data_IF_158882479514
#
_entry.id   IF_158882479514
#
_cell.length_a   1.000
_cell.length_b   1.000
_cell.length_c   1.000
_cell.angle_alpha   90.00
_cell.angle_beta   90.00
_cell.angle_gamma   90.00
#
_symmetry.space_group_name_H-M   'P 1'
#
loop_
_entity.id
_entity.type
_entity.pdbx_description
1 polymer ?
#
# COMPACT_ATOMS: atom_id res chain seq x y z
N UNK A 1 -24.50 63.32 25.94
CA UNK A 1 -25.29 62.81 26.56
C UNK A 1 -25.71 61.46 26.07
N UNK A 2 -25.63 60.58 27.28
CA UNK A 2 -26.23 59.14 26.90
C UNK A 2 -25.18 57.85 25.89
N UNK A 3 -24.83 56.61 26.13
CA UNK A 3 -24.88 55.73 27.24
C UNK A 3 -24.43 54.13 26.46
N UNK A 4 -23.98 53.44 27.33
CA UNK A 4 -23.91 52.04 26.89
C UNK A 4 -23.67 51.04 25.80
N UNK A 5 -22.67 50.45 25.80
CA UNK A 5 -22.81 49.07 25.81
C UNK A 5 -21.38 48.23 26.08
N UNK A 6 -20.74 47.95 27.00
CA UNK A 6 -20.18 46.89 27.30
C UNK A 6 -20.14 45.44 25.96
N UNK A 7 -19.25 45.10 25.48
CA UNK A 7 -19.04 43.41 25.25
C UNK A 7 -18.00 43.26 25.11
N UNK A 8 -17.17 42.64 26.20
CA UNK A 8 -15.94 41.63 26.75
C UNK A 8 -15.85 40.43 25.31
N UNK A 9 -14.94 40.62 24.82
CA UNK A 9 -14.43 40.08 23.61
C UNK A 9 -13.96 38.83 24.71
N UNK A 10 -13.93 37.64 25.47
CA UNK A 10 -13.64 36.63 25.82
C UNK A 10 -13.16 35.52 24.42
N UNK A 11 -12.46 35.45 24.01
CA UNK A 11 -12.27 34.67 22.84
C UNK A 11 -11.06 33.87 22.80
N UNK A 12 -11.16 32.02 23.30
CA UNK A 12 -10.50 31.14 23.73
C UNK A 12 -9.11 31.30 23.23
N UNK A 13 -7.92 31.53 24.17
CA UNK A 13 -6.73 30.38 23.88
C UNK A 13 -6.81 29.11 23.63
N UNK A 14 -6.87 28.95 22.25
CA UNK A 14 -6.80 27.58 21.90
C UNK A 14 -5.52 26.99 22.15
N UNK A 15 -5.83 26.39 23.38
CA UNK A 15 -5.01 24.63 23.78
C UNK A 15 -4.66 24.17 22.70
N UNK A 16 -3.68 24.25 21.92
CA UNK A 16 -2.75 23.27 21.23
C UNK A 16 -2.50 21.95 21.81
N UNK A 17 -3.89 21.12 22.16
CA UNK A 17 -3.42 19.46 22.59
C UNK A 17 -1.80 19.26 21.64
N UNK A 18 -0.84 20.19 21.73
CA UNK A 18 0.90 19.35 21.58
C UNK A 18 0.26 17.62 22.29
N UNK A 19 0.08 16.73 21.23
CA UNK A 19 -0.02 15.28 21.25
C UNK A 19 1.91 15.14 22.59
N UNK A 20 1.92 14.60 23.36
CA UNK A 20 3.32 14.70 24.13
C UNK A 20 3.87 13.40 23.52
N UNK A 21 4.27 13.81 22.59
CA UNK A 21 5.70 13.02 22.04
C UNK A 21 6.44 12.54 22.89
N UNK A 22 6.22 11.46 23.55
CA UNK A 22 7.13 10.65 24.77
C UNK A 22 8.83 10.28 24.37
N UNK A 23 8.97 11.93 25.04
CA UNK A 23 10.59 11.59 24.95
C UNK A 23 11.44 10.09 25.46
N UNK A 24 12.16 9.62 24.87
CA UNK A 24 12.57 7.88 24.80
C UNK A 24 13.35 8.46 25.86
N UNK A 25 14.00 7.96 26.71
CA UNK A 25 15.10 8.17 27.94
C UNK A 25 16.27 8.33 26.88
N UNK A 26 16.64 7.96 25.88
CA UNK A 26 18.07 7.75 24.98
C UNK A 26 17.79 8.65 24.01
N UNK A 27 17.00 9.87 23.90
CA UNK A 27 16.55 11.09 22.97
C UNK A 27 17.64 11.85 22.92
N UNK A 28 18.59 11.81 24.28
CA UNK A 28 19.71 12.71 23.71
C UNK A 28 20.73 12.03 23.02
N UNK A 29 21.09 10.79 22.53
CA UNK A 29 21.76 9.99 21.99
C UNK A 29 21.64 10.28 20.33
N UNK A 30 22.90 10.48 19.14
CA UNK A 30 22.85 10.89 18.13
C UNK A 30 22.18 9.49 17.48
N UNK A 31 21.88 8.98 15.96
CA UNK A 31 21.60 8.26 15.69
C UNK A 31 22.90 7.07 15.36
N UNK A 32 23.70 7.76 15.24
CA UNK A 32 25.78 6.39 15.32
C UNK A 32 25.42 5.77 15.95
N UNK A 33 25.65 7.10 17.29
CA UNK A 33 25.71 6.53 18.75
C UNK A 33 24.65 5.67 18.79
N UNK A 34 23.88 5.66 18.61
CA UNK A 34 22.73 4.74 18.86
C UNK A 34 22.48 3.28 18.27
N UNK A 35 23.01 3.60 17.39
CA UNK A 35 23.05 2.03 16.16
C UNK A 35 24.38 1.48 16.94
N UNK A 36 25.47 2.11 17.14
CA UNK A 36 26.62 1.44 17.89
C UNK A 36 26.44 1.02 19.23
N UNK A 37 25.93 1.66 19.84
CA UNK A 37 25.28 1.13 21.60
C UNK A 37 24.75 -0.28 21.21
N UNK A 38 23.67 -0.33 20.45
CA UNK A 38 22.31 -1.27 20.20
C UNK A 38 23.67 -2.61 19.47
N UNK A 39 24.47 -2.04 18.46
CA UNK A 39 25.35 -3.22 17.74
C UNK A 39 26.12 -4.10 19.19
N UNK A 40 27.18 -2.99 19.65
CA UNK A 40 27.68 -3.56 20.92
C UNK A 40 26.49 -4.65 21.87
N UNK A 41 25.18 -4.30 22.15
CA UNK A 41 24.54 -4.99 22.81
C UNK A 41 24.10 -6.01 22.66
N UNK A 42 23.44 -6.77 20.99
CA UNK A 42 23.70 -7.53 20.40
C UNK A 42 24.47 -8.26 20.61
N UNK A 43 26.12 -7.90 20.30
CA UNK A 43 27.21 -9.02 20.11
C UNK A 43 27.42 -9.03 21.67
N UNK A 44 27.07 -8.65 22.52
CA UNK A 44 27.49 -8.91 24.39
C UNK A 44 26.12 -9.88 24.40
N UNK A 45 25.06 -10.16 23.53
CA UNK A 45 24.08 -11.72 24.27
C UNK A 45 23.61 -11.19 25.22
N UNK A 46 23.72 -9.76 26.38
CA UNK A 46 22.49 -9.85 27.40
C UNK A 46 21.48 -9.72 27.89
N UNK A 47 20.98 -10.84 27.44
CA UNK A 47 19.65 -11.25 27.12
C UNK A 47 18.54 -11.19 29.04
N UNK A 48 17.76 -10.76 29.24
CA UNK A 48 17.44 -11.17 30.22
C UNK A 48 16.82 -12.66 30.60
N UNK A 49 16.99 -13.13 32.27
CA UNK A 49 17.14 -14.51 32.44
C UNK A 49 15.55 -14.85 32.86
N UNK A 50 14.76 -13.44 32.99
CA UNK A 50 13.41 -13.52 33.34
C UNK A 50 12.52 -12.88 32.21
N UNK A 51 13.09 -12.96 30.53
CA UNK A 51 12.37 -12.55 29.87
C UNK A 51 11.48 -11.52 29.89
N UNK A 52 10.34 -11.70 29.20
CA UNK A 52 9.38 -10.37 29.53
C UNK A 52 8.69 -10.12 30.64
N UNK A 53 9.16 -10.98 31.59
CA UNK A 53 8.41 -10.62 32.84
C UNK A 53 9.29 -9.58 33.52
N UNK A 54 10.49 -9.02 33.22
CA UNK A 54 11.12 -8.33 33.87
C UNK A 54 10.82 -7.03 33.17
N UNK A 55 10.45 -6.68 31.62
CA UNK A 55 10.12 -6.04 30.99
C UNK A 55 8.66 -5.52 31.78
N UNK A 56 7.93 -6.03 31.83
CA UNK A 56 6.36 -6.17 32.32
C UNK A 56 6.19 -5.81 33.63
N UNK A 57 7.66 -5.81 34.17
CA UNK A 57 7.51 -4.65 35.81
C UNK A 57 7.04 -3.32 35.67
N UNK A 58 7.54 -2.54 34.60
CA UNK A 58 7.49 -1.57 34.21
C UNK A 58 6.55 -1.39 33.02
N UNK A 59 6.80 -1.65 31.99
CA UNK A 59 5.55 -1.49 30.82
C UNK A 59 4.12 -2.40 30.81
N UNK A 60 4.19 -2.81 32.00
CA UNK A 60 2.17 -3.63 32.00
C UNK A 60 1.37 -2.43 32.22
N UNK A 61 1.50 -2.12 32.53
CA UNK A 61 0.31 -0.27 32.52
C UNK A 61 0.31 -0.29 31.23
N UNK A 62 1.11 -0.05 30.30
CA UNK A 62 0.99 0.29 29.14
C UNK A 62 -0.12 -0.27 27.95
N UNK A 63 -1.29 0.17 27.89
CA UNK A 63 -2.11 -0.84 27.07
C UNK A 63 -1.87 -0.97 25.77
N UNK A 64 -0.71 0.31 25.00
CA UNK A 64 -0.55 -0.60 23.66
C UNK A 64 0.52 -1.76 23.96
N UNK A 65 1.59 -1.77 25.07
CA UNK A 65 2.38 -2.70 24.84
C UNK A 65 1.81 -3.92 25.26
N UNK A 66 0.32 -3.78 25.91
CA UNK A 66 -0.43 -5.45 26.47
C UNK A 66 -1.47 -5.81 25.38
N UNK A 67 -1.73 -4.68 24.09
CA UNK A 67 -2.30 -5.25 23.15
C UNK A 67 -1.68 -6.02 22.04
N UNK A 68 -0.55 -6.28 22.04
CA UNK A 68 0.83 -6.89 21.45
C UNK A 68 -0.32 -8.48 21.51
N UNK A 69 -0.09 -8.82 23.06
CA UNK A 69 -0.59 -10.09 23.14
C UNK A 69 -2.52 -10.50 22.52
N UNK A 70 -3.07 -9.88 21.91
CA UNK A 70 -4.15 -9.59 21.54
C UNK A 70 -3.99 -10.09 20.10
N UNK A 71 -2.78 -9.61 19.67
CA UNK A 71 -2.46 -9.95 18.13
C UNK A 71 -1.52 -11.45 17.82
N UNK A 72 -0.78 -11.85 16.70
CA UNK A 72 -0.45 -12.81 16.42
C UNK A 72 0.70 -13.00 16.95
N UNK A 73 1.71 -12.13 17.01
CA UNK A 73 3.11 -11.76 17.68
C UNK A 73 3.10 -12.74 19.54
N UNK A 74 1.72 -11.22 19.66
CA UNK A 74 1.72 -11.88 21.81
C UNK A 74 1.51 -13.24 21.67
N UNK A 75 1.05 -14.55 20.81
CA UNK A 75 0.61 -15.75 21.23
C UNK A 75 1.89 -16.75 21.35
N UNK A 76 1.40 -17.63 22.34
CA UNK A 76 2.75 -18.84 22.77
C UNK A 76 2.74 -20.24 21.65
N UNK A 77 1.88 -19.89 20.53
CA UNK A 77 1.19 -21.11 19.68
C UNK A 77 2.61 -22.23 19.08
N UNK A 78 3.34 -21.32 18.50
CA UNK A 78 4.36 -22.35 17.69
C UNK A 78 5.72 -21.71 17.87
N UNK A 79 6.47 -22.28 17.93
CA UNK A 79 8.01 -22.20 17.66
C UNK A 79 8.26 -21.18 16.87
N UNK A 80 7.63 -20.83 15.78
CA UNK A 80 8.19 -19.56 15.35
C UNK A 80 7.39 -17.96 15.41
N UNK A 81 6.31 -18.40 17.05
CA UNK A 81 6.76 -16.88 17.81
C UNK A 81 7.53 -16.39 18.36
N UNK A 82 7.52 -15.09 18.05
CA UNK A 82 8.72 -14.72 18.75
C UNK A 82 8.74 -14.53 20.29
N UNK A 83 7.29 -14.89 20.34
CA UNK A 83 6.66 -15.03 22.33
C UNK A 83 7.50 -16.73 22.63
N UNK A 84 7.62 -17.19 22.10
CA UNK A 84 7.99 -18.27 21.84
C UNK A 84 9.47 -18.95 22.56
N UNK A 85 10.32 -17.64 22.15
CA UNK A 85 12.02 -17.59 22.33
C UNK A 85 12.29 -16.47 23.10
N UNK A 86 12.89 -15.54 22.23
CA UNK A 86 12.96 -14.80 22.85
C UNK A 86 11.96 -13.41 23.85
N UNK A 87 11.19 -13.20 23.10
CA UNK A 87 9.72 -12.89 23.55
C UNK A 87 10.24 -11.29 23.24
N UNK A 88 9.94 -10.17 24.40
CA UNK A 88 9.82 -8.76 23.98
C UNK A 88 11.39 -8.52 23.11
N UNK A 89 11.91 -9.16 23.77
CA UNK A 89 13.88 -9.17 23.20
C UNK A 89 14.11 -9.98 21.98
N UNK A 90 13.15 -10.76 21.30
CA UNK A 90 13.49 -10.79 19.80
C UNK A 90 13.45 -9.38 19.05
N UNK A 91 12.23 -8.82 19.34
CA UNK A 91 12.10 -7.55 18.59
C UNK A 91 13.09 -6.22 19.35
N UNK A 92 12.63 -6.14 20.26
CA UNK A 92 13.89 -5.26 21.07
C UNK A 92 15.01 -5.56 21.30
N UNK A 93 15.86 -6.05 21.32
CA UNK A 93 16.99 -6.47 21.36
C UNK A 93 17.28 -7.16 22.89
N UNK A 94 18.72 -7.33 23.57
CA UNK A 94 18.65 -7.98 24.58
C UNK A 94 18.75 -6.26 25.76
N UNK A 95 17.97 -6.88 26.76
CA UNK A 95 17.74 -6.33 27.88
C UNK A 95 19.24 -5.77 28.43
N UNK A 96 20.44 -6.00 28.84
CA UNK A 96 21.41 -5.38 29.17
C UNK A 96 21.29 -4.80 30.62
N UNK A 97 21.44 -3.50 30.83
CA UNK A 97 21.26 -2.92 32.13
C UNK A 97 20.31 -1.32 31.64
N UNK A 98 19.13 -2.29 30.46
CA UNK A 98 17.99 -1.18 30.70
C UNK A 98 17.11 -1.11 31.88
N UNK A 99 16.81 -2.37 32.50
CA UNK A 99 16.08 -2.41 33.69
C UNK A 99 16.63 -1.81 34.58
N UNK A 100 18.16 -1.46 34.62
CA UNK A 100 19.01 -0.45 35.87
C UNK A 100 18.45 1.15 35.17
N UNK A 101 17.28 1.51 35.29
CA UNK A 101 16.80 2.56 35.77
C UNK A 101 16.58 3.45 33.81
N UNK A 102 16.35 2.67 32.93
CA UNK A 102 16.00 2.77 31.53
C UNK A 102 17.02 3.36 30.62
N UNK A 103 18.20 4.21 30.92
CA UNK A 103 18.65 4.61 29.95
C UNK A 103 19.48 4.01 28.88
N UNK A 104 19.51 2.86 29.24
CA UNK A 104 19.95 2.64 28.27
C UNK A 104 18.99 1.65 27.00
N UNK A 105 19.62 1.94 25.90
CA UNK A 105 18.58 2.07 25.06
C UNK A 105 18.46 0.46 24.36
N UNK A 106 17.26 0.57 23.75
CA UNK A 106 16.42 -0.60 23.11
C UNK A 106 16.03 -0.40 21.60
N UNK A 107 15.78 -1.37 20.76
CA UNK A 107 15.41 -1.22 19.53
C UNK A 107 13.79 -0.19 19.46
N UNK A 108 13.30 0.89 19.24
CA UNK A 108 12.44 1.21 18.92
C UNK A 108 12.49 1.57 17.77
N UNK A 109 10.78 1.14 17.15
CA UNK A 109 9.93 1.48 15.90
C UNK A 109 9.17 2.46 15.65
N UNK A 110 8.85 2.88 14.17
CA UNK A 110 8.23 4.00 13.33
C UNK A 110 9.03 5.23 13.63
N UNK A 111 8.18 6.34 13.46
CA UNK A 111 8.66 7.47 12.47
C UNK A 111 9.65 8.26 13.98
N UNK A 112 9.31 7.89 15.19
CA UNK A 112 9.92 8.56 16.44
C UNK A 112 10.93 8.51 16.59
N UNK A 113 11.36 7.05 16.06
CA UNK A 113 12.78 6.02 16.17
C UNK A 113 13.75 6.76 15.95
N UNK A 114 14.81 6.97 16.37
CA UNK A 114 16.50 7.56 15.41
C UNK A 114 17.12 6.58 14.75
N UNK A 115 16.23 5.67 14.29
CA UNK A 115 17.11 4.47 14.15
C UNK A 115 16.37 4.31 12.66
N UNK A 116 17.45 4.11 11.20
CA UNK A 116 17.56 4.11 10.03
C UNK A 116 16.43 3.15 9.94
N UNK A 117 15.35 3.32 8.86
CA UNK A 117 14.43 2.35 8.41
C UNK A 117 15.31 0.87 7.93
N UNK A 118 16.46 0.71 7.45
CA UNK A 118 16.97 -0.49 7.03
C UNK A 118 17.43 -1.05 8.39
N UNK A 119 17.94 -0.37 9.66
CA UNK A 119 17.93 -1.22 10.62
C UNK A 119 16.49 -1.73 11.01
N UNK A 120 15.64 -0.77 11.30
CA UNK A 120 14.42 -1.46 12.16
C UNK A 120 14.27 -2.95 11.45
N UNK A 121 14.28 -2.68 9.68
CA UNK A 121 13.71 -3.25 8.72
C UNK A 121 14.10 -4.99 9.13
N UNK A 122 15.64 -5.23 8.87
CA UNK A 122 16.35 -6.42 9.48
C UNK A 122 16.13 -7.45 10.72
N UNK A 123 14.98 -6.22 12.07
CA UNK A 123 14.54 -6.83 12.95
C UNK A 123 13.60 -8.30 12.42
N UNK A 124 12.59 -7.32 11.50
CA UNK A 124 11.47 -8.32 10.69
C UNK A 124 12.10 -9.40 10.06
N UNK A 125 12.76 -8.79 8.98
CA UNK A 125 13.48 -9.95 8.17
C UNK A 125 14.37 -11.01 8.70
N UNK A 126 15.08 -10.50 9.58
CA UNK A 126 15.45 -12.22 10.74
C UNK A 126 14.37 -13.41 11.10
N UNK A 127 13.60 -13.01 11.11
CA UNK A 127 12.39 -14.03 10.81
C UNK A 127 11.26 -14.19 9.50
N UNK A 128 10.91 -12.59 8.77
CA UNK A 128 10.11 -12.73 7.68
C UNK A 128 11.15 -12.51 6.36
N UNK A 129 11.41 -13.46 6.16
CA UNK A 129 11.89 -13.81 4.50
C UNK A 129 11.29 -14.60 4.37
N UNK A 130 10.28 -14.93 4.27
CA UNK A 130 9.16 -16.07 2.82
C UNK A 130 9.44 -15.23 1.44
N UNK A 131 8.94 -16.41 0.81
CA UNK A 131 8.92 -16.44 -0.86
C UNK A 131 8.20 -14.93 -1.00
N UNK A 132 7.24 -14.70 -0.65
CA UNK A 132 6.55 -13.03 -0.80
C UNK A 132 7.10 -12.02 -0.65
N UNK A 133 8.16 -12.27 0.01
CA UNK A 133 9.25 -11.01 0.69
C UNK A 133 10.14 -11.03 0.34
N UNK A 134 10.61 -11.77 -0.98
CA UNK A 134 12.28 -12.38 -1.81
C UNK A 134 12.17 -10.82 -2.42
N UNK A 135 11.36 -10.20 -3.03
CA UNK A 135 11.88 -8.93 -4.07
C UNK A 135 11.82 -7.97 -2.92
N UNK A 136 11.69 -8.29 -1.95
CA UNK A 136 11.77 -6.69 -0.66
C UNK A 136 13.34 -5.68 -0.72
N UNK A 137 14.13 -6.22 -0.82
CA UNK A 137 15.48 -5.79 -0.87
C UNK A 137 15.45 -5.16 -2.63
N UNK A 138 14.87 -5.27 -3.54
CA UNK A 138 15.37 -4.50 -4.99
C UNK A 138 13.43 -3.70 -4.78
N UNK A 139 12.61 -3.51 -3.97
CA UNK A 139 11.03 -3.18 -4.42
C UNK A 139 11.45 -1.75 -3.90
N UNK A 140 10.67 -0.94 -4.40
CA UNK A 140 10.47 0.67 -4.01
C UNK A 140 10.70 1.11 -2.90
N UNK A 141 9.58 0.31 -1.87
CA UNK A 141 9.52 0.74 -0.59
C UNK A 141 10.79 0.50 -0.33
N UNK A 142 11.70 -0.88 0.07
CA UNK A 142 12.64 -0.72 0.56
C UNK A 142 13.49 0.38 0.05
N UNK A 143 13.69 0.57 -1.39
CA UNK A 143 14.88 1.93 -1.99
C UNK A 143 14.21 3.38 -1.29
N UNK A 144 13.49 3.64 -1.01
CA UNK A 144 12.84 4.66 -0.54
C UNK A 144 12.99 4.88 0.92
N UNK A 145 13.51 3.87 1.76
CA UNK A 145 14.02 3.49 3.01
C UNK A 145 12.36 3.98 4.04
N UNK A 146 11.38 3.05 3.42
CA UNK A 146 10.60 2.77 4.19
C UNK A 146 10.52 1.93 4.89
N UNK A 147 10.21 2.06 6.37
CA UNK A 147 10.13 0.85 7.59
C UNK A 147 8.73 -0.25 7.66
N UNK A 148 9.26 -1.39 7.43
CA UNK A 148 7.81 -2.68 8.14
C UNK A 148 6.70 -1.70 8.89
N UNK A 149 7.48 -0.84 9.81
CA UNK A 149 6.48 -0.53 10.98
C UNK A 149 5.58 0.76 10.31
N UNK A 150 5.95 1.02 9.20
CA UNK A 150 5.01 2.76 8.72
C UNK A 150 4.13 1.71 7.90
N UNK A 151 3.76 0.77 7.73
CA UNK A 151 2.54 0.05 7.36
C UNK A 151 2.02 -0.96 8.76
N UNK A 152 2.94 -2.27 9.15
CA UNK A 152 2.22 -2.85 10.45
C UNK A 152 2.26 -2.26 11.66
N UNK A 153 1.34 -2.47 12.42
CA UNK A 153 0.94 -2.25 13.59
C UNK A 153 1.59 -3.40 14.53
N UNK A 154 1.92 -3.97 15.07
CA UNK A 154 1.99 -5.05 16.09
C UNK A 154 2.03 -5.02 17.22
N UNK A 155 1.49 -3.98 17.75
CA UNK A 155 0.94 -3.54 19.29
C UNK A 155 -0.58 -3.19 19.25
N UNK A 156 -1.09 -4.12 18.69
CA UNK A 156 -2.76 -3.93 18.48
C UNK A 156 -3.30 -5.51 17.96
N UNK A 157 -4.36 -5.79 18.69
CA UNK A 157 -4.78 -6.96 17.90
C UNK A 157 -5.11 -7.50 17.07
N UNK A 158 -5.53 -5.98 15.64
CA UNK A 158 -5.19 -6.87 14.27
C UNK A 158 -4.69 -5.36 13.61
N UNK A 159 -4.02 -5.71 13.21
CA UNK A 159 -3.03 -4.75 12.11
C UNK A 159 -3.58 -4.09 11.14
N UNK A 160 -4.10 -2.68 10.82
CA UNK A 160 -4.54 -2.33 10.13
C UNK A 160 -3.87 -2.23 8.37
N UNK A 161 -3.31 -2.67 8.30
CA UNK A 161 -2.58 -2.78 7.08
C UNK A 161 -2.86 -4.15 6.30
N UNK A 162 -3.66 -4.95 7.77
CA UNK A 162 -3.81 -6.42 6.88
C UNK A 162 -5.56 -6.47 6.74
N UNK A 163 -6.10 -5.05 7.30
CA UNK A 163 -7.55 -5.03 7.31
C UNK A 163 -8.15 -4.80 5.64
N UNK A 164 -8.97 -4.92 5.14
CA UNK A 164 -9.21 -4.86 4.16
C UNK A 164 -10.18 -3.43 3.53
N UNK A 165 -10.73 -3.01 4.82
CA UNK A 165 -11.27 -1.52 5.21
C UNK A 165 -10.57 -0.33 5.33
N UNK A 166 -9.43 -1.21 5.49
CA UNK A 166 -8.53 0.37 5.81
C UNK A 166 -7.03 0.31 4.96
N UNK A 167 -7.00 -1.03 4.44
CA UNK A 167 -5.27 -0.69 4.01
C UNK A 167 -5.18 0.25 2.57
N UNK A 168 -6.34 0.32 1.66
CA UNK A 168 -7.09 1.33 0.98
C UNK A 168 -6.13 2.92 1.49
N UNK A 169 -6.48 2.99 2.66
CA UNK A 169 -6.22 4.24 3.30
C UNK A 169 -5.02 4.38 4.18
N UNK A 170 -3.75 3.65 4.34
CA UNK A 170 -3.06 3.01 3.99
C UNK A 170 -1.86 3.46 2.78
N UNK A 171 -2.40 2.95 1.70
CA UNK A 171 -1.59 3.43 0.83
C UNK A 171 -1.84 4.69 0.46
N UNK A 172 -2.79 4.73 0.19
CA UNK A 172 -2.70 6.05 -0.12
C UNK A 172 -2.84 7.73 0.69
N UNK A 173 -2.20 6.93 1.67
CA UNK A 173 -1.38 8.03 2.87
C UNK A 173 -0.32 8.91 1.95
N UNK A 174 0.46 7.94 1.36
CA UNK A 174 1.54 8.49 0.40
C UNK A 174 1.40 8.42 -1.10
N UNK A 175 0.41 7.28 -1.33
CA UNK A 175 -0.22 7.49 -2.77
C UNK A 175 -1.12 7.84 -3.30
N UNK A 176 -1.25 9.30 -3.60
CA UNK A 176 -1.94 10.62 -3.46
C UNK A 176 -3.03 10.74 -4.91
N UNK A 177 -1.92 9.96 -6.02
CA UNK A 177 -2.39 10.67 -7.48
C UNK A 177 -3.18 9.14 -7.19
N UNK A 178 -3.32 8.34 -6.83
CA UNK A 178 -4.14 7.05 -7.13
C UNK A 178 -5.70 7.30 -6.16
N UNK A 179 -5.22 7.85 -5.14
CA UNK A 179 -6.74 8.32 -4.17
C UNK A 179 -7.25 9.40 -5.27
N UNK A 180 -6.75 10.14 -5.69
CA UNK A 180 -7.69 11.10 -6.96
C UNK A 180 -8.64 9.84 -8.12
N UNK A 181 -7.78 9.24 -8.40
CA UNK A 181 -7.83 8.43 -9.61
C UNK A 181 -9.03 7.42 -9.32
N UNK A 182 -9.62 6.84 -8.00
CA UNK A 182 -9.98 6.05 -7.61
C UNK A 182 -11.46 6.82 -7.72
N UNK A 183 -11.43 7.81 -7.55
CA UNK A 183 -12.67 8.93 -6.88
C UNK A 183 -12.96 9.44 -8.78
N UNK A 184 -11.97 9.32 -9.50
CA UNK A 184 -12.65 9.54 -10.68
C UNK A 184 -14.12 8.97 -11.07
N UNK A 185 -14.45 8.75 -12.56
CA UNK A 185 -15.66 8.47 -13.02
C UNK A 185 -16.26 7.14 -13.42
N UNK A 186 -15.21 6.66 -13.60
CA UNK A 186 -14.85 5.07 -14.22
C UNK A 186 -13.31 4.76 -12.84
N UNK A 187 -13.53 3.61 -12.44
CA UNK A 187 -12.52 3.11 -11.39
C UNK A 187 -12.85 1.76 -10.56
N UNK A 188 -12.26 1.08 -10.70
CA UNK A 188 -11.98 -0.51 -9.60
C UNK A 188 -12.61 0.35 -8.51
N UNK A 189 -13.68 -0.62 -7.69
CA UNK A 189 -14.23 -0.33 -6.70
C UNK A 189 -13.69 -0.06 -5.41
N UNK A 190 -12.56 0.84 -5.41
CA UNK A 190 -11.96 0.60 -4.45
C UNK A 190 -12.59 2.09 -3.53
N UNK A 191 -13.04 2.72 -3.82
CA UNK A 191 -13.56 3.81 -2.96
C UNK A 191 -14.37 3.59 -2.01
N UNK A 192 -14.86 1.76 -1.79
CA UNK A 192 -15.94 1.76 -1.00
C UNK A 192 -15.47 0.30 -0.92
N UNK A 193 -14.21 0.12 -0.44
CA UNK A 193 -13.44 -1.14 -0.22
C UNK A 193 -14.05 -2.33 -0.28
N UNK A 194 -14.61 -2.40 -2.09
CA UNK A 194 -14.71 -3.82 -2.31
C UNK A 194 -13.31 -4.67 -3.20
N UNK A 195 -12.70 -3.63 -2.96
CA UNK A 195 -11.03 -4.30 -3.82
C UNK A 195 -10.23 -2.98 -3.44
N UNK A 196 -9.13 -3.71 -3.06
CA UNK A 196 -7.55 -3.29 -2.44
C UNK A 196 -6.43 -3.01 -3.27
N UNK A 197 -5.56 -2.32 -2.74
CA UNK A 197 -4.14 -2.29 -3.70
C UNK A 197 -3.70 -3.21 -4.02
N UNK A 198 -3.78 -4.41 -2.83
CA UNK A 198 -3.02 -5.68 -2.56
C UNK A 198 -3.92 -6.50 -3.29
N UNK A 199 -4.61 -6.82 -4.39
CA UNK A 199 -5.27 -7.22 -5.01
C UNK A 199 -4.74 -7.28 -6.34
N UNK A 200 -3.95 -6.35 -6.76
CA UNK A 200 -3.05 -6.19 -8.10
C UNK A 200 -1.72 -5.96 -7.78
N UNK A 201 -1.35 -5.54 -6.14
CA UNK A 201 0.34 -5.11 -6.17
C UNK A 201 0.25 -5.79 -5.41
N UNK A 202 2.46 -6.25 -4.84
CA UNK A 202 2.54 -6.63 -3.76
C UNK A 202 3.25 -5.55 -2.97
N UNK A 203 2.99 -5.39 -2.02
CA UNK A 203 3.47 -4.39 -0.98
C UNK A 203 5.08 -4.42 -0.97
N UNK A 204 5.44 -5.59 -0.98
CA UNK A 204 6.93 -5.60 -0.42
C UNK A 204 7.54 -6.00 -2.20
N UNK A 205 7.05 -5.23 -2.67
CA UNK A 205 7.86 -5.80 -4.46
C UNK A 205 7.47 -7.38 -4.97
N UNK A 206 7.63 -6.92 -6.05
CA UNK A 206 7.68 -8.21 -7.06
C UNK A 206 8.94 -8.50 -8.04
N UNK A 207 8.78 -9.23 -8.54
CA UNK A 207 9.68 -9.64 -10.00
C UNK A 207 9.07 -8.37 -11.12
N UNK A 208 7.63 -8.76 -10.90
CA UNK A 208 6.87 -8.00 -11.79
C UNK A 208 6.97 -6.14 -11.97
N UNK A 209 6.70 -5.57 -13.04
CA UNK A 209 6.72 -4.25 -13.63
C UNK A 209 5.84 -3.66 -12.32
N UNK A 210 5.86 -2.48 -11.85
CA UNK A 210 4.55 -2.03 -10.82
C UNK A 210 4.40 -2.65 -9.69
N UNK A 211 5.62 -3.87 -9.42
CA UNK A 211 4.90 -4.31 -7.87
C UNK A 211 4.02 -5.33 -8.54
N UNK A 212 3.45 -5.56 -9.34
CA UNK A 212 2.40 -6.79 -9.67
C UNK A 212 2.27 -7.89 -9.00
N UNK A 213 0.86 -8.96 -8.37
CA UNK A 213 1.27 -9.86 -7.54
C UNK A 213 1.30 -10.85 -8.71
N UNK A 214 0.89 -10.63 -10.41
CA UNK A 214 1.31 -11.49 -11.42
C UNK A 214 2.45 -11.55 -11.99
N UNK A 215 3.26 -12.41 -13.45
CA UNK A 215 4.08 -11.83 -13.90
C UNK A 215 4.27 -10.58 -14.61
N UNK A 216 2.85 -10.66 -15.49
CA UNK A 216 2.47 -9.40 -16.27
C UNK A 216 1.35 -8.69 -16.50
N UNK A 217 1.07 -7.29 -16.94
CA UNK A 217 0.18 -6.82 -16.22
C UNK A 217 -1.69 -7.35 -17.23
N UNK A 218 -1.32 -8.46 -18.24
CA UNK A 218 -2.66 -9.14 -18.84
C UNK A 218 -3.04 -10.43 -17.83
N UNK A 219 -1.92 -10.76 -17.06
CA UNK A 219 -2.21 -12.34 -16.14
C UNK A 219 -2.88 -11.40 -14.69
N UNK A 220 -2.23 -10.56 -14.30
CA UNK A 220 -3.15 -9.90 -13.55
C UNK A 220 -4.34 -9.18 -13.83
N UNK A 221 -4.53 -8.85 -15.05
CA UNK A 221 -5.97 -8.50 -14.98
C UNK A 221 -6.65 -9.76 -15.50
N UNK A 222 -6.15 -10.76 -15.93
CA UNK A 222 -7.01 -12.47 -15.81
C UNK A 222 -7.25 -13.03 -15.05
N UNK A 223 -6.68 -12.26 -13.97
CA UNK A 223 -6.91 -12.83 -12.32
C UNK A 223 -8.36 -13.01 -11.63
N UNK A 224 -9.05 -11.73 -12.24
CA UNK A 224 -10.60 -11.42 -12.27
C UNK A 224 -11.07 -11.37 -13.84
N UNK A 225 -10.65 -10.64 -14.86
CA UNK A 225 -11.24 -11.12 -16.23
C UNK A 225 -11.02 -11.72 -16.96
N UNK A 226 -11.48 -13.18 -16.55
CA UNK A 226 -10.73 -14.88 -17.26
C UNK A 226 -11.71 -14.65 -18.61
N UNK A 227 -12.74 -13.98 -18.53
CA UNK A 227 -13.46 -13.75 -19.86
C UNK A 227 -12.77 -13.06 -21.32
N UNK A 228 -11.77 -12.10 -20.73
CA UNK A 228 -10.90 -11.52 -21.73
C UNK A 228 -9.64 -12.61 -22.31
N UNK A 229 -9.08 -13.48 -21.58
CA UNK A 229 -7.92 -14.36 -21.24
C UNK A 229 -8.50 -15.22 -23.32
N UNK A 230 -7.54 -15.15 -24.16
CA UNK A 230 -7.34 -15.53 -25.34
C UNK A 230 -7.11 -17.10 -25.23
N UNK A 231 -6.60 -17.94 -26.13
CA UNK A 231 -6.51 -17.49 -27.51
C UNK A 231 -8.11 -16.96 -28.03
N UNK A 232 -8.00 -16.23 -28.59
CA UNK A 232 -9.22 -16.06 -29.94
C UNK A 232 -9.12 -16.09 -30.70
N UNK A 233 -9.45 -16.84 -31.69
CA UNK A 233 -9.73 -16.71 -33.42
C UNK A 233 -8.59 -15.44 -34.02
N UNK A 234 -9.55 -14.32 -33.53
CA UNK A 234 -9.44 -13.47 -34.05
C UNK A 234 -9.42 -12.15 -33.31
N UNK A 235 -7.56 -12.10 -32.31
CA UNK A 235 -7.07 -11.33 -31.36
C UNK A 235 -7.24 -9.81 -31.72
N UNK A 236 -7.19 -8.57 -31.05
CA UNK A 236 -7.22 -7.51 -31.15
C UNK A 236 -5.86 -7.02 -30.97
N UNK A 237 -4.50 -6.97 -31.67
CA UNK A 237 -3.40 -7.14 -31.35
C UNK A 237 -2.95 -6.04 -29.64
N UNK A 238 -2.93 -4.97 -29.54
CA UNK A 238 -3.28 -3.92 -28.42
C UNK A 238 -3.73 -5.04 -27.31
N UNK A 239 -4.62 -5.79 -27.28
CA UNK A 239 -5.35 -6.45 -25.66
C UNK A 239 -4.81 -7.45 -25.69
N UNK A 240 -3.91 -8.02 -26.46
CA UNK A 240 -3.36 -9.21 -26.79
C UNK A 240 -1.79 -8.64 -25.99
N UNK A 241 -1.53 -7.88 -26.11
CA UNK A 241 -0.06 -7.21 -25.97
C UNK A 241 -0.09 -7.00 -24.66
N UNK A 242 -1.27 -5.75 -24.22
CA UNK A 242 -1.17 -5.08 -23.01
C UNK A 242 -1.86 -4.25 -22.92
N UNK A 243 -3.41 -4.97 -21.32
CA UNK A 243 -4.69 -4.44 -21.07
C UNK A 243 -4.27 -2.74 -20.85
N UNK A 244 -3.64 -2.52 -20.57
CA UNK A 244 -3.05 -0.88 -20.16
C UNK A 244 -3.06 -0.23 -21.44
N UNK A 245 -2.78 -0.31 -22.36
CA UNK A 245 -2.30 0.57 -23.88
C UNK A 245 -3.78 1.28 -24.22
N UNK A 246 -5.24 0.80 -23.55
CA UNK A 246 -6.11 1.42 -24.00
C UNK A 246 -6.98 1.96 -22.11
N UNK A 247 -6.45 1.24 -21.17
CA UNK A 247 -7.08 1.32 -19.66
C UNK A 247 -6.29 1.81 -18.90
N UNK A 248 -6.75 2.73 -18.44
CA UNK A 248 -5.98 2.96 -17.19
C UNK A 248 -6.42 2.36 -15.64
N UNK A 249 -5.63 1.53 -14.84
CA UNK A 249 -6.16 0.29 -14.28
C UNK A 249 -6.36 1.14 -12.46
N UNK A 250 -6.30 2.46 -12.30
CA UNK A 250 -6.38 3.00 -11.34
C UNK A 250 -7.58 4.18 -11.76
N UNK A 251 -7.85 4.68 -12.57
CA UNK A 251 -9.80 5.28 -12.90
C UNK A 251 -9.03 6.45 -14.34
N UNK A 252 -10.21 6.46 -14.61
CA UNK A 252 -10.17 7.56 -15.50
C UNK A 252 -11.69 8.51 -15.65
N UNK A 253 -11.53 9.70 -16.52
CA UNK A 253 -12.86 10.51 -16.41
C UNK A 253 -13.92 9.93 -17.87
N UNK A 254 -13.33 9.01 -18.60
CA UNK A 254 -13.57 8.12 -19.53
C UNK A 254 -14.40 6.91 -19.17
N UNK A 255 -15.91 6.53 -19.52
CA UNK A 255 -16.28 5.01 -19.00
C UNK A 255 -15.14 3.69 -19.25
N UNK A 256 -15.42 3.05 -19.08
CA UNK A 256 -14.59 1.70 -18.90
C UNK A 256 -13.11 1.94 -18.55
N UNK A 257 -12.84 3.10 -17.99
CA UNK A 257 -10.95 3.45 -17.40
C UNK A 257 -10.48 3.57 -18.37
N UNK A 258 -10.96 4.14 -19.66
CA UNK A 258 -10.44 4.38 -20.91
C UNK A 258 -9.50 5.68 -21.29
N UNK A 259 -8.35 5.78 -21.22
CA UNK A 259 -7.46 6.78 -21.39
C UNK A 259 -7.88 8.06 -22.55
N UNK A 260 -8.61 7.55 -23.52
CA UNK A 260 -9.10 8.49 -24.23
C UNK A 260 -10.71 7.70 -24.88
N UNK A 261 -11.55 8.44 -24.99
CA UNK A 261 -13.24 7.62 -25.31
C UNK A 261 -12.55 7.50 -26.74
N UNK A 262 -13.73 6.89 -27.09
CA UNK A 262 -14.25 6.82 -28.50
C UNK A 262 -14.83 7.64 -29.19
N UNK A 263 -14.73 8.14 -30.48
CA UNK A 263 -14.07 7.31 -31.81
C UNK A 263 -12.32 7.49 -31.84
N UNK A 264 -11.56 8.86 -30.73
CA UNK A 264 -10.56 9.18 -31.09
C UNK A 264 -9.64 8.35 -30.79
N UNK A 265 -9.75 7.31 -29.57
CA UNK A 265 -9.15 6.18 -29.11
C UNK A 265 -8.47 4.84 -30.37
N UNK A 266 -9.86 4.94 -30.87
CA UNK A 266 -9.62 3.88 -32.60
C UNK A 266 -9.05 4.48 -33.12
N UNK A 267 -8.61 5.74 -33.38
CA UNK A 267 -8.16 6.48 -34.60
C UNK A 267 -6.64 6.85 -34.41
N UNK A 268 -6.14 6.97 -33.42
CA UNK A 268 -4.88 6.83 -32.85
C UNK A 268 -3.76 5.63 -33.48
N UNK A 269 -4.77 4.00 -33.74
CA UNK A 269 -3.93 2.75 -34.60
C UNK A 269 -4.42 2.88 -36.03
N UNK A 270 -6.14 3.08 -36.28
CA UNK A 270 -6.66 2.70 -37.46
C UNK A 270 -6.64 4.04 -38.37
N UNK A 271 -5.71 4.05 -39.16
CA UNK A 271 -5.48 5.51 -39.97
C UNK A 271 -5.88 4.95 -41.62
N UNK A 272 -6.71 3.54 -41.88
CA UNK A 272 -6.91 3.19 -43.20
C UNK A 272 -7.73 4.28 -43.85
N UNK A 273 -7.54 4.67 -45.04
CA UNK A 273 -8.80 5.34 -46.46
C UNK A 273 -10.29 4.44 -46.12
N UNK A 274 -11.26 5.78 -45.73
CA UNK A 274 -12.89 5.63 -44.95
C UNK A 274 -12.91 5.88 -44.38
N UNK A 275 -14.09 5.30 -43.60
CA UNK A 275 -14.47 5.49 -42.37
C UNK A 275 -14.06 5.66 -41.25
N UNK A 276 -12.64 5.44 -40.65
CA UNK A 276 -11.59 4.81 -39.73
C UNK A 276 -11.08 6.32 -39.59
N UNK A 277 -10.39 6.81 -40.73
CA UNK A 277 -9.80 7.98 -40.43
C UNK A 277 -10.41 9.41 -40.62
N UNK A 278 -12.19 9.20 -40.46
CA UNK A 278 -12.64 10.44 -40.99
C UNK A 278 -12.99 11.24 -39.99
N UNK A 279 -12.86 12.75 -39.61
CA UNK A 279 -13.17 13.35 -38.85
C UNK A 279 -14.86 13.22 -38.41
N UNK A 280 -14.95 13.25 -36.92
CA UNK A 280 -15.69 13.45 -36.27
C UNK A 280 -16.33 14.61 -35.49
N UNK A 281 -16.71 15.81 -36.31
CA UNK A 281 -16.81 17.26 -35.90
C UNK A 281 -17.48 17.31 -34.46
N UNK A 282 -18.62 16.82 -34.40
CA UNK A 282 -18.94 17.04 -32.95
C UNK A 282 -19.68 15.43 -32.65
N UNK A 283 -20.13 15.58 -31.15
CA UNK A 283 -20.33 14.15 -30.45
C UNK A 283 -22.16 14.10 -30.99
N UNK A 284 -22.54 12.99 -31.06
CA UNK A 284 -23.85 12.99 -31.11
C UNK A 284 -24.63 13.28 -32.62
N UNK A 285 -24.20 13.57 -33.93
CA UNK A 285 -24.84 13.64 -34.95
C UNK A 285 -24.89 12.46 -35.40
N UNK A 286 -24.01 11.16 -35.39
CA UNK A 286 -24.14 10.23 -36.18
C UNK A 286 -23.84 8.66 -35.37
N UNK A 287 -23.66 7.79 -36.14
CA UNK A 287 -23.55 6.31 -35.58
C UNK A 287 -21.63 6.43 -34.49
N UNK A 288 -21.18 7.71 -34.99
CA UNK A 288 -19.50 7.50 -34.80
C UNK A 288 -18.92 8.47 -33.86
N UNK A 289 -19.93 9.59 -33.86
CA UNK A 289 -19.75 10.72 -32.71
C UNK A 289 -21.14 10.03 -31.36
N UNK A 290 -21.91 9.33 -31.71
CA UNK A 290 -23.22 8.73 -30.44
C UNK A 290 -22.96 7.36 -30.54
N UNK A 291 -23.81 7.20 -29.50
CA UNK A 291 -23.91 5.94 -28.87
C UNK A 291 -22.39 5.77 -28.03
N UNK A 292 -22.26 4.36 -28.46
CA UNK A 292 -21.09 3.38 -28.39
C UNK A 292 -20.11 3.65 -29.41
N UNK A 293 -19.88 4.78 -30.82
CA UNK A 293 -19.12 5.30 -31.17
C UNK A 293 -19.03 4.13 -32.16
N UNK A 294 -17.31 3.74 -32.31
CA UNK A 294 -17.08 2.79 -32.89
C UNK A 294 -17.62 1.52 -32.88
N UNK A 295 -18.10 1.10 -31.48
CA UNK A 295 -18.47 0.09 -31.19
C UNK A 295 -19.82 -0.13 -31.14
N UNK A 296 -20.87 0.88 -32.22
CA UNK A 296 -21.99 0.37 -32.30
C UNK A 296 -22.04 -0.66 -33.65
N UNK A 297 -20.83 -1.05 -34.16
CA UNK A 297 -20.65 -2.02 -34.79
C UNK A 297 -19.44 -2.79 -35.01
N UNK A 298 -18.76 -2.33 -34.04
CA UNK A 298 -17.57 -2.82 -33.74
C UNK A 298 -17.41 -3.55 -32.53
N UNK A 299 -18.36 -4.31 -32.20
CA UNK A 299 -18.64 -5.01 -30.43
C UNK A 299 -17.58 -5.82 -29.93
N UNK A 300 -17.04 -6.26 -30.85
CA UNK A 300 -15.95 -7.03 -29.96
C UNK A 300 -14.69 -6.56 -30.16
N UNK A 301 -14.04 -5.57 -29.19
CA UNK A 301 -13.17 -5.57 -29.21
C UNK A 301 -11.51 -5.96 -28.38
N UNK A 302 -12.38 -6.79 -27.90
CA UNK A 302 -11.09 -7.67 -26.67
C UNK A 302 -10.69 -9.09 -27.79
N UNK A 303 -11.47 -9.25 -28.72
CA UNK A 303 -11.49 -10.14 -29.67
C UNK A 303 -12.82 -11.35 -29.86
N UNK A 304 -12.17 -12.16 -31.02
CA UNK A 304 -13.83 -12.25 -31.54
C UNK A 304 -13.25 -14.09 -31.76
N UNK A 305 -14.11 -15.01 -31.32
CA UNK A 305 -14.06 -16.53 -31.80
C UNK A 305 -15.06 -17.20 -33.17
N UNK A 306 -15.56 -15.59 -33.38
CA UNK A 306 -16.71 -15.95 -34.72
C UNK A 306 -15.52 -15.96 -36.24
N UNK A 307 -15.99 -17.41 -36.82
CA UNK A 307 -15.32 -17.23 -37.51
C UNK A 307 -15.28 -16.29 -38.84
N UNK A 308 -16.38 -15.55 -38.84
CA UNK A 308 -15.87 -13.97 -39.55
C UNK A 308 -15.99 -12.82 -38.92
N UNK A 309 -15.07 -13.43 -37.81
CA UNK A 309 -14.69 -12.19 -36.56
C UNK A 309 -13.64 -10.79 -37.05
N UNK A 310 -13.24 -11.40 -38.36
CA UNK A 310 -11.85 -10.47 -38.26
C UNK A 310 -11.78 -8.84 -37.87
N UNK A 311 -13.03 -8.30 -38.62
CA UNK A 311 -13.07 -6.99 -38.03
C UNK A 311 -13.87 -6.93 -36.89
N UNK A 312 -14.07 -7.53 -35.81
CA UNK A 312 -14.39 -7.29 -34.71
C UNK A 312 -15.86 -6.94 -34.22
N UNK A 313 -16.48 -7.90 -34.75
CA UNK A 313 -17.91 -7.03 -35.25
C UNK A 313 -19.22 -7.90 -34.95
N UNK A 314 -18.79 -8.96 -34.58
CA UNK A 314 -19.34 -10.19 -34.19
C UNK A 314 -18.59 -11.50 -33.41
#
# INVERSE_FOLDING_TARGET
MRSLYQLAMLIGCGLLVMQSAHALPWDDLTAEKLETTLQQKFDEGKYSPKGADSCLMCHKKNEQVMDLFKGTHGKVISEASPMAGLQCEACHGPQGNHNRGGKEPMIAFGKNSKLSAPTQNTVCQGCHNDPKQMAWHTSTHNLEEIACSDCHTIHTAKDPALDKLTVNNTCTSCHTQQKADMNKRSSHPMKWDQMTCIDCHSPHGSMSESALNKPTVNDTCYSCHAEKRGPFLWEHAPVTENCITCHNPHGSVNDNMLESRAPQLCQQCHANDGHASRVVPEPGIDSFGGGKSCLNCHSKIHGSNHPAGSLLQR
#
